data_IF_820620843007
#
_entry.id   IF_820620843007
#
_cell.length_a   1.000
_cell.length_b   1.000
_cell.length_c   1.000
_cell.angle_alpha   90.00
_cell.angle_beta   90.00
_cell.angle_gamma   90.00
#
_symmetry.space_group_name_H-M   'P 1'
#
loop_
_entity.id
_entity.type
_entity.pdbx_description
1 polymer ?
#
# COMPACT_ATOMS: atom_id res chain seq x y z
N UNK A 1 -5.87 26.87 13.77
CA UNK A 1 -6.18 27.09 12.99
C UNK A 1 -4.92 28.27 11.90
N UNK A 2 -4.17 28.56 12.55
CA UNK A 2 -2.89 29.16 12.64
C UNK A 2 -2.55 28.69 11.10
N UNK A 3 -1.76 27.54 11.83
CA UNK A 3 -0.61 27.18 10.56
C UNK A 3 -1.12 26.56 9.30
N UNK A 4 -2.71 26.12 8.94
CA UNK A 4 -3.21 25.88 8.11
C UNK A 4 -3.03 26.92 6.83
N UNK A 5 -3.42 28.01 6.95
CA UNK A 5 -3.15 29.40 6.02
C UNK A 5 -1.58 29.34 5.49
N UNK A 6 -0.80 28.76 6.39
CA UNK A 6 0.56 28.57 5.36
C UNK A 6 0.51 27.13 4.43
N UNK A 7 -0.33 26.62 4.20
CA UNK A 7 -0.40 24.85 3.59
C UNK A 7 -0.91 25.43 2.22
N UNK A 8 -1.14 27.12 1.97
CA UNK A 8 -1.60 26.87 0.34
C UNK A 8 -0.53 27.15 -0.82
N UNK A 9 0.47 26.17 -0.18
CA UNK A 9 2.05 26.08 -1.27
C UNK A 9 1.61 24.57 -1.61
N UNK A 10 2.35 24.26 -3.04
CA UNK A 10 2.48 23.37 -3.42
C UNK A 10 3.99 22.50 -2.64
N UNK A 11 3.74 21.62 -3.07
CA UNK A 11 4.76 20.14 -2.21
C UNK A 11 5.97 20.31 -3.12
N UNK A 12 7.18 20.48 -2.95
CA UNK A 12 8.11 19.39 -3.78
C UNK A 12 8.39 17.70 -3.49
N UNK A 13 7.72 17.47 -2.19
CA UNK A 13 8.09 16.25 -1.88
C UNK A 13 6.71 15.94 -1.01
N UNK A 14 6.14 14.51 -1.08
CA UNK A 14 4.86 13.93 -0.55
C UNK A 14 5.07 12.16 -0.12
N UNK A 15 4.97 12.19 0.96
CA UNK A 15 5.74 10.64 1.27
C UNK A 15 4.13 9.59 1.59
N UNK A 16 4.25 8.87 1.52
CA UNK A 16 3.39 7.87 2.11
C UNK A 16 4.20 6.49 2.33
N UNK A 17 4.12 6.41 4.21
CA UNK A 17 5.13 5.71 4.77
C UNK A 17 4.74 4.53 5.55
N UNK A 18 4.32 3.64 4.98
CA UNK A 18 3.21 2.48 5.81
C UNK A 18 2.11 3.24 6.22
N UNK A 19 1.38 3.78 5.25
CA UNK A 19 -0.19 4.29 4.88
C UNK A 19 -1.04 3.70 4.28
N UNK A 20 -0.61 3.45 3.03
CA UNK A 20 -1.86 3.09 1.98
C UNK A 20 -2.36 1.94 2.00
N UNK A 21 -1.99 0.79 2.41
CA UNK A 21 -1.99 -0.10 2.96
C UNK A 21 -3.53 -0.47 4.07
N UNK A 22 -3.42 1.09 4.81
CA UNK A 22 -4.79 0.87 5.95
C UNK A 22 -5.88 2.06 4.89
N UNK A 23 -5.86 2.31 3.69
CA UNK A 23 -6.88 2.82 2.81
C UNK A 23 -8.12 1.69 2.79
N UNK A 24 -8.28 1.27 3.76
CA UNK A 24 -9.39 -0.01 3.38
C UNK A 24 -11.09 0.28 3.08
N UNK A 25 -11.86 -0.26 1.51
CA UNK A 25 -12.82 0.09 1.74
C UNK A 25 -14.02 -1.23 1.94
N UNK A 26 -15.30 -1.06 1.62
CA UNK A 26 -16.12 -2.34 2.27
C UNK A 26 -15.80 -3.73 1.06
N UNK A 27 -14.82 -3.19 -0.09
CA UNK A 27 -14.53 -4.89 -0.62
C UNK A 27 -12.54 -3.93 -1.10
N UNK A 28 -12.56 -5.91 -1.30
CA UNK A 28 -11.01 -5.56 -2.05
C UNK A 28 -10.98 -4.51 -3.71
N UNK A 29 -11.77 -4.51 -4.45
CA UNK A 29 -11.93 -3.88 -5.35
C UNK A 29 -11.75 -2.13 -5.20
N UNK A 30 -12.82 -2.01 -4.43
CA UNK A 30 -12.75 -0.52 -3.55
C UNK A 30 -11.90 0.04 -3.00
N UNK A 31 -10.79 -1.49 -1.76
CA UNK A 31 -9.71 -0.89 -1.52
C UNK A 31 -8.47 -0.44 -2.58
N UNK A 32 -8.80 -1.10 -4.18
CA UNK A 32 -7.74 -1.08 -4.79
C UNK A 32 -7.80 0.19 -5.55
N UNK A 33 -9.36 0.61 -5.55
CA UNK A 33 -9.53 2.02 -6.04
C UNK A 33 -9.29 3.16 -4.65
N UNK A 34 -9.48 3.07 -3.25
CA UNK A 34 -8.88 3.83 -2.46
C UNK A 34 -7.45 4.36 -2.56
N UNK A 35 -6.64 2.99 -2.35
CA UNK A 35 -5.36 3.30 -2.44
C UNK A 35 -4.74 4.51 -3.78
N UNK A 36 -5.35 3.77 -5.56
CA UNK A 36 -5.03 4.59 -6.34
C UNK A 36 -5.11 6.17 -5.93
N UNK A 37 -6.44 6.12 -5.79
CA UNK A 37 -7.50 7.83 -5.48
C UNK A 37 -6.48 8.45 -4.67
N UNK A 38 -6.03 7.91 -3.82
CA UNK A 38 -5.26 8.91 -2.88
C UNK A 38 -3.62 9.20 -3.54
N UNK A 39 -3.20 8.18 -3.97
CA UNK A 39 -1.80 8.68 -4.61
C UNK A 39 -2.25 10.10 -6.12
N UNK A 40 -3.22 9.57 -6.89
CA UNK A 40 -3.61 10.62 -7.70
C UNK A 40 -4.03 12.18 -7.29
N UNK A 41 -4.70 11.85 -5.76
CA UNK A 41 -4.92 12.79 -4.76
C UNK A 41 -4.09 13.89 -4.63
N UNK A 42 -2.89 13.54 -4.44
CA UNK A 42 -1.80 14.43 -4.02
C UNK A 42 -1.03 15.15 -5.46
N UNK A 43 -1.40 14.32 -6.45
CA UNK A 43 -0.74 15.43 -7.94
C UNK A 43 -0.38 16.77 -7.83
N UNK A 44 -2.18 17.13 -7.92
CA UNK A 44 -2.40 18.74 -7.93
C UNK A 44 -1.66 19.15 -6.82
N UNK A 45 -1.33 18.92 -5.70
CA UNK A 45 -0.85 19.38 -4.40
C UNK A 45 0.81 19.36 -4.94
N UNK A 46 1.53 19.10 -6.04
CA UNK A 46 2.87 19.00 -6.51
C UNK A 46 3.09 20.08 -7.06
N UNK A 47 4.22 20.91 -6.30
CA UNK A 47 5.42 21.52 -7.45
C UNK A 47 5.52 20.75 -8.81
N UNK A 48 6.11 21.90 -9.90
CA UNK A 48 6.47 21.04 -11.06
C UNK A 48 7.90 20.22 -11.21
N UNK A 49 8.78 20.28 -10.18
CA UNK A 49 9.66 19.11 -9.62
C UNK A 49 9.60 18.66 -8.71
N UNK A 50 8.18 18.10 -8.25
CA UNK A 50 7.40 17.72 -6.92
C UNK A 50 7.74 16.03 -7.41
N UNK A 51 8.10 15.73 -6.01
CA UNK A 51 8.38 13.86 -5.88
C UNK A 51 7.12 13.28 -5.06
N UNK A 52 6.76 12.16 -5.41
CA UNK A 52 6.25 11.52 -4.39
C UNK A 52 7.62 10.01 -4.44
N UNK A 53 6.91 9.58 -2.42
CA UNK A 53 7.66 8.60 -2.05
C UNK A 53 6.95 7.40 -1.68
N UNK A 54 6.75 6.21 -1.82
CA UNK A 54 5.79 5.68 -1.41
C UNK A 54 6.93 4.28 -0.83
N UNK A 55 6.67 4.05 0.67
CA UNK A 55 7.44 3.17 1.25
C UNK A 55 6.83 2.40 1.78
N UNK A 56 6.09 0.80 1.57
CA UNK A 56 5.14 -0.26 1.76
C UNK A 56 5.42 -1.31 2.21
N UNK A 57 5.10 -2.35 2.63
CA UNK A 57 5.62 -3.82 3.15
C UNK A 57 4.94 -4.14 1.88
N UNK A 58 5.21 -4.86 1.34
CA UNK A 58 4.98 -5.95 -0.60
C UNK A 58 4.90 -7.47 0.11
N UNK A 59 3.72 -7.82 -0.21
CA UNK A 59 3.10 -9.60 0.26
C UNK A 59 3.57 -10.28 -1.52
N UNK A 60 4.41 -10.82 -1.63
CA UNK A 60 4.24 -11.47 -2.76
C UNK A 60 3.78 -12.98 -2.71
N UNK A 61 3.26 -13.32 -3.52
CA UNK A 61 2.41 -14.80 -3.53
C UNK A 61 3.65 -15.84 -3.93
N UNK A 62 3.20 -17.04 -3.26
CA UNK A 62 4.00 -18.45 -3.72
C UNK A 62 3.98 -18.61 -4.69
N UNK A 63 2.23 -18.64 -5.65
CA UNK A 63 2.02 -18.83 -6.92
C UNK A 63 1.59 -17.62 -7.48
N UNK A 64 0.34 -17.01 -6.91
CA UNK A 64 -0.01 -15.79 -7.38
C UNK A 64 0.07 -14.69 -6.63
N UNK A 65 1.01 -13.76 -6.63
CA UNK A 65 1.28 -12.17 -6.55
C UNK A 65 0.02 -11.84 -5.55
N UNK A 66 -1.61 -11.83 -6.29
CA UNK A 66 -2.45 -11.40 -5.39
C UNK A 66 -3.14 -12.03 -4.35
N UNK A 67 -2.88 -13.21 -4.11
CA UNK A 67 -4.00 -14.22 -3.49
C UNK A 67 -3.29 -13.59 -2.03
N UNK A 68 -2.53 -13.27 -1.67
CA UNK A 68 -2.12 -13.38 -0.23
C UNK A 68 -2.60 -11.86 -0.15
N UNK A 69 -2.53 -10.75 -0.55
CA UNK A 69 -3.78 -9.43 -0.47
C UNK A 69 -4.91 -9.67 -0.33
N UNK A 70 -5.19 -11.00 -1.15
CA UNK A 70 -6.89 -10.85 -0.71
C UNK A 70 -7.41 -11.92 0.08
N UNK A 71 -6.34 -12.61 1.04
CA UNK A 71 -6.66 -13.68 1.89
C UNK A 71 -6.40 -12.75 3.33
N UNK A 72 -5.61 -11.44 3.47
CA UNK A 72 -4.89 -11.12 4.15
C UNK A 72 -6.31 -9.99 4.33
N UNK A 73 -6.66 -9.28 3.77
CA UNK A 73 -7.83 -8.46 3.54
C UNK A 73 -9.07 -9.19 3.89
N UNK A 74 -9.46 -9.95 3.45
CA UNK A 74 -10.64 -10.49 4.06
C UNK A 74 -10.82 -11.12 5.41
N UNK A 75 -9.83 -11.46 6.18
CA UNK A 75 -9.45 -12.02 7.47
C UNK A 75 -9.21 -10.79 7.96
N UNK A 76 -8.64 -9.87 8.11
CA UNK A 76 -8.34 -8.87 8.49
C UNK A 76 -9.54 -7.72 8.28
N UNK A 77 -10.14 -7.41 7.48
CA UNK A 77 -11.08 -6.60 7.34
C UNK A 77 -12.85 -7.24 8.15
N UNK A 78 -12.83 -8.89 8.42
CA UNK A 78 -14.27 -9.06 9.16
C UNK A 78 -14.23 -8.80 10.25
N UNK A 79 -15.30 -8.58 11.06
CA UNK A 79 -15.39 -7.66 12.13
C UNK A 79 -15.80 -8.93 12.91
N UNK A 80 -16.30 -9.81 12.41
CA UNK A 80 -16.83 -10.94 13.17
C UNK A 80 -15.95 -12.27 13.20
N UNK A 81 -14.69 -11.94 12.93
CA UNK A 81 -13.86 -13.00 13.63
C UNK A 81 -12.60 -12.07 14.26
N UNK A 82 -13.17 -10.83 13.97
CA UNK A 82 -12.09 -9.99 14.59
C UNK A 82 -10.88 -10.27 16.05
N UNK A 83 -12.26 -11.00 17.03
CA UNK A 83 -11.99 -11.32 18.25
C UNK A 83 -10.72 -12.74 17.98
N UNK A 84 -11.36 -13.31 16.91
CA UNK A 84 -10.19 -14.40 17.10
C UNK A 84 -9.11 -14.73 16.31
N UNK A 85 -8.90 -13.64 15.35
CA UNK A 85 -7.58 -13.10 14.66
C UNK A 85 -7.14 -11.93 15.42
N UNK A 86 -7.48 -11.46 16.08
CA UNK A 86 -6.39 -10.72 17.22
C UNK A 86 -5.83 -11.39 18.04
N UNK A 87 -6.78 -12.80 18.20
CA UNK A 87 -5.64 -13.66 19.04
C UNK A 87 -4.56 -14.06 18.41
N UNK A 88 -4.63 -13.97 17.57
CA UNK A 88 -3.27 -14.83 16.45
C UNK A 88 -2.49 -13.77 16.42
N UNK A 89 -2.73 -12.82 16.57
CA UNK A 89 -1.55 -11.45 16.38
C UNK A 89 -1.81 -10.54 15.40
N UNK A 90 -3.09 -11.14 14.49
CA UNK A 90 -3.81 -9.80 14.06
C UNK A 90 -3.84 -8.30 14.77
N UNK A 91 -2.87 -7.61 15.29
CA UNK A 91 -3.30 -5.95 16.14
C UNK A 91 -4.34 -5.29 14.91
N UNK A 92 -4.44 -5.20 13.34
CA UNK A 92 -5.40 -4.66 12.93
C UNK A 92 -6.67 -5.30 12.69
N UNK A 93 -6.53 -6.78 13.60
CA UNK A 93 -8.42 -7.55 13.11
C UNK A 93 -9.77 -6.68 13.66
N UNK A 94 -10.44 -6.47 12.68
CA UNK A 94 -11.84 -5.41 12.24
C UNK A 94 -11.91 -4.19 12.12
N UNK A 95 -10.51 -3.85 11.60
CA UNK A 95 -10.04 -2.61 10.79
C UNK A 95 -9.69 -3.10 9.41
N UNK A 96 -9.07 -4.01 8.71
CA UNK A 96 -8.79 -4.40 7.60
C UNK A 96 -7.29 -3.40 7.15
N UNK A 97 -6.71 -4.33 6.64
CA UNK A 97 -5.26 -3.99 5.96
C UNK A 97 -5.30 -4.84 4.13
N UNK A 98 -4.56 -3.69 3.27
CA UNK A 98 -4.91 -4.83 2.20
C UNK A 98 -2.94 -4.27 1.65
N UNK A 99 -1.97 -5.34 1.83
CA UNK A 99 -0.27 -5.62 1.52
C UNK A 99 -0.92 -5.70 -0.10
N UNK A 100 -0.10 -4.90 -1.33
CA UNK A 100 -0.10 -5.41 -2.53
C UNK A 100 1.16 -6.18 -2.33
N UNK A 101 1.08 -7.08 -3.65
CA UNK A 101 2.73 -7.39 -3.87
C UNK A 101 3.38 -6.77 -4.76
N UNK A 102 4.75 -6.73 -5.22
CA UNK A 102 5.26 -5.23 -6.17
C UNK A 102 4.31 -5.30 -7.16
N UNK A 103 3.76 -6.81 -7.80
CA UNK A 103 3.15 -6.21 -9.56
C UNK A 103 2.04 -5.92 -9.37
N UNK A 104 1.83 -5.88 -8.12
CA UNK A 104 0.18 -5.41 -7.91
C UNK A 104 0.42 -3.79 -7.49
N UNK A 105 1.64 -3.02 -7.09
CA UNK A 105 1.87 -1.85 -7.01
C UNK A 105 2.16 -1.04 -8.04
N UNK A 106 3.09 -1.87 -8.92
CA UNK A 106 3.45 -1.75 -10.65
C UNK A 106 2.06 -1.25 -10.82
N UNK A 107 1.33 -2.27 -11.28
CA UNK A 107 -0.29 -2.18 -12.02
C UNK A 107 -0.60 -0.92 -11.48
N UNK A 108 -0.95 -0.95 -10.10
CA UNK A 108 -1.68 0.48 -9.76
C UNK A 108 -0.44 2.23 -10.01
N UNK A 109 0.40 1.68 -9.97
CA UNK A 109 1.24 2.79 -10.62
C UNK A 109 0.99 3.69 -12.23
N UNK A 110 0.78 2.44 -12.20
CA UNK A 110 0.74 2.68 -14.28
C UNK A 110 -0.59 2.95 -14.68
N UNK A 111 -1.22 3.23 -13.85
CA UNK A 111 -2.68 3.56 -13.59
C UNK A 111 -2.94 5.06 -13.49
N UNK A 112 -1.60 5.75 -13.20
CA UNK A 112 -1.30 7.09 -12.52
C UNK A 112 -0.90 7.94 -13.59
N UNK A 113 -0.86 9.27 -13.65
CA UNK A 113 -0.36 10.14 -13.83
C UNK A 113 1.26 10.63 -13.43
N UNK A 114 1.47 9.44 -12.83
CA UNK A 114 2.77 9.64 -12.10
C UNK A 114 4.12 8.46 -12.90
N UNK A 115 5.29 9.20 -13.37
CA UNK A 115 6.44 7.44 -13.60
C UNK A 115 7.31 7.63 -12.21
N UNK A 116 7.29 6.01 -12.62
CA UNK A 116 8.32 5.64 -11.82
C UNK A 116 9.91 5.77 -11.66
N UNK A 117 10.38 6.72 -11.12
CA UNK A 117 11.93 7.05 -10.87
C UNK A 117 12.71 6.41 -11.14
N UNK A 118 12.52 5.36 -9.67
CA UNK A 118 13.74 4.82 -9.34
C UNK A 118 11.99 3.65 -8.34
N UNK A 119 13.04 2.29 -7.89
CA UNK A 119 12.09 1.39 -7.12
C UNK A 119 13.48 1.00 -6.70
N UNK A 120 13.10 0.48 -5.25
CA UNK A 120 14.61 -0.31 -4.23
C UNK A 120 13.40 -0.82 -3.49
N UNK A 121 13.89 -2.28 -2.49
CA UNK A 121 13.67 -2.85 -1.93
C UNK A 121 14.50 -3.23 -0.55
N UNK A 122 14.14 -3.41 0.64
CA UNK A 122 15.23 -4.62 1.30
C UNK A 122 14.89 -5.68 1.47
N UNK A 123 15.95 -6.47 2.39
CA UNK A 123 16.29 -7.77 2.42
C UNK A 123 14.78 -8.44 2.83
N UNK A 124 14.34 -9.53 2.46
CA UNK A 124 13.12 -10.55 2.80
C UNK A 124 13.02 -11.23 4.10
N UNK A 125 12.25 -10.82 5.01
CA UNK A 125 11.74 -11.42 5.69
C UNK A 125 11.31 -12.70 5.78
N UNK A 126 11.45 -13.82 6.93
CA UNK A 126 11.38 -15.04 7.07
C UNK A 126 9.95 -15.07 7.78
N UNK A 127 9.66 -16.33 6.62
CA UNK A 127 8.06 -15.92 7.12
C UNK A 127 7.96 -17.63 7.68
N UNK A 128 7.52 -17.94 8.67
CA UNK A 128 6.97 -19.32 9.15
C UNK A 128 6.41 -19.98 8.17
N UNK A 129 6.41 -21.25 7.84
CA UNK A 129 6.07 -22.09 6.62
C UNK A 129 4.61 -22.37 7.00
N UNK A 130 3.79 -22.66 8.36
CA UNK A 130 2.44 -22.40 8.31
C UNK A 130 1.46 -21.05 7.72
N UNK A 131 2.30 -19.77 7.60
CA UNK A 131 1.99 -18.76 7.35
C UNK A 131 2.55 -18.72 5.25
N UNK A 132 3.25 -19.19 5.11
CA UNK A 132 3.47 -19.12 3.71
C UNK A 132 2.50 -20.56 3.24
N UNK A 133 1.51 -21.24 3.86
CA UNK A 133 0.38 -22.08 3.55
C UNK A 133 -0.58 -21.74 3.19
N UNK A 134 -0.72 -21.07 4.49
CA UNK A 134 -2.17 -20.75 4.76
C UNK A 134 -2.58 -19.45 4.60
N UNK A 135 -1.59 -18.38 3.77
CA UNK A 135 -1.47 -16.82 3.57
C UNK A 135 -1.33 -17.07 2.02
N UNK A 136 -0.51 -18.26 1.45
CA UNK A 136 0.06 -18.37 0.32
C UNK A 136 0.94 -17.47 -0.32
N UNK A 137 1.59 -17.08 1.11
CA UNK A 137 2.54 -16.17 1.31
C UNK A 137 4.29 -16.82 0.72
N UNK A 138 5.00 -15.92 -0.51
CA UNK A 138 5.90 -16.17 -1.11
C UNK A 138 6.94 -15.86 0.14
N UNK A 139 7.22 -14.21 -0.15
CA UNK A 139 7.86 -13.39 0.62
C UNK A 139 7.27 -11.57 1.24
N UNK A 140 7.81 -11.82 1.93
CA UNK A 140 7.72 -10.15 2.50
C UNK A 140 9.00 -9.37 2.62
N UNK A 141 8.77 -8.04 2.12
CA UNK A 141 10.14 -6.99 1.90
C UNK A 141 9.29 -5.61 2.13
N UNK A 142 10.36 -5.05 2.50
CA UNK A 142 9.34 -3.39 2.33
C UNK A 142 10.36 -2.70 0.81
N UNK A 143 9.51 -2.31 0.13
CA UNK A 143 10.00 -1.67 -1.05
C UNK A 143 9.21 0.48 -0.88
N UNK A 144 10.27 0.65 -1.58
CA UNK A 144 10.45 1.93 -2.10
C UNK A 144 10.32 2.39 -3.62
N UNK A 145 8.98 3.33 -3.52
CA UNK A 145 9.08 3.64 -5.02
C UNK A 145 9.00 5.70 -4.83
N UNK A 146 9.98 5.90 -6.40
CA UNK A 146 10.26 6.90 -6.13
C UNK A 146 9.43 7.20 -7.45
N UNK A 147 8.63 8.53 -7.41
CA UNK A 147 7.73 8.52 -8.79
C UNK A 147 7.91 9.91 -8.45
N UNK A 148 7.24 11.06 -10.32
CA UNK A 148 7.42 11.85 -10.37
C UNK A 148 6.21 12.22 -11.32
N UNK A 149 6.22 13.22 -11.60
CA UNK A 149 5.13 14.19 -12.38
C UNK A 149 5.36 13.87 -14.11
N UNK A 150 4.65 12.99 -14.34
CA UNK A 150 5.05 13.46 -16.35
C UNK A 150 5.09 15.13 -16.20
N UNK A 151 5.86 15.35 -17.18
CA UNK A 151 6.41 16.24 -17.22
C UNK A 151 5.66 16.12 -18.95
N UNK A 152 5.33 17.39 -19.33
CA UNK A 152 4.38 17.01 -20.86
C UNK A 152 5.58 17.76 -21.50
#
# INVERSE_FOLDING_TARGET
MEHLAQLDGKYDLICFNWLLHHLVGNSYSETRRNIAAAIEAVIPLLTSRGRVSIFENMYNGLLFDGLPSHLIFTLTSNQAIAGFTKKMGANTAGVGVCFLSQKQWVETLNHTSLNLLKYSDDDKWGIPLKWQIFLHLGNIRCGHFWLVTQTC
#
